data_IF_499916373999
#
_entry.id   IF_499916373999
#
_cell.length_a   1.000
_cell.length_b   1.000
_cell.length_c   1.000
_cell.angle_alpha   90.00
_cell.angle_beta   90.00
_cell.angle_gamma   90.00
#
_symmetry.space_group_name_H-M   'P 1'
#
loop_
_entity.id
_entity.type
_entity.pdbx_description
1 polymer ?
#
# COMPACT_ATOMS: atom_id res chain seq x y z
N UNK A 1 26.61 -15.07 -42.51
CA UNK A 1 27.18 -14.25 -41.70
C UNK A 1 26.37 -13.46 -41.40
N UNK A 2 25.44 -13.33 -40.90
CA UNK A 2 24.12 -12.18 -40.13
C UNK A 2 24.13 -13.04 -39.33
N UNK A 3 24.32 -12.07 -37.83
CA UNK A 3 23.15 -12.29 -36.52
C UNK A 3 22.58 -11.49 -36.66
N UNK A 4 21.05 -12.27 -36.18
CA UNK A 4 19.72 -11.89 -35.84
C UNK A 4 19.93 -11.29 -33.98
N UNK A 5 19.43 -9.75 -34.57
CA UNK A 5 19.09 -9.24 -33.24
C UNK A 5 17.62 -9.14 -32.76
N UNK A 6 17.54 -10.72 -32.04
CA UNK A 6 16.11 -10.12 -31.15
C UNK A 6 16.04 -9.44 -30.39
N UNK A 7 15.34 -7.97 -30.18
CA UNK A 7 14.77 -7.60 -29.46
C UNK A 7 13.91 -8.07 -28.73
N UNK A 8 13.57 -8.79 -27.54
CA UNK A 8 12.62 -9.14 -26.73
C UNK A 8 11.66 -7.98 -27.07
N UNK A 9 10.34 -8.11 -27.38
CA UNK A 9 9.38 -7.65 -26.94
C UNK A 9 8.47 -8.26 -26.09
N UNK A 10 9.13 -7.36 -24.49
CA UNK A 10 7.92 -7.38 -23.37
C UNK A 10 7.17 -6.49 -23.00
N UNK A 11 6.34 -6.00 -23.44
CA UNK A 11 5.45 -4.87 -23.49
C UNK A 11 4.04 -5.27 -23.47
N UNK A 12 3.60 -6.94 -22.95
CA UNK A 12 1.98 -6.27 -23.24
C UNK A 12 1.05 -6.55 -22.07
N UNK A 13 1.39 -7.09 -21.00
CA UNK A 13 0.92 -7.63 -19.88
C UNK A 13 0.28 -7.11 -18.56
N UNK A 14 0.47 -5.46 -18.34
CA UNK A 14 0.29 -4.90 -17.78
C UNK A 14 -0.71 -4.14 -18.23
N UNK A 15 -2.23 -4.92 -18.41
CA UNK A 15 -3.06 -4.06 -18.88
C UNK A 15 -3.87 -3.64 -17.18
N UNK A 16 -3.68 -2.01 -16.64
CA UNK A 16 -4.34 -1.26 -15.65
C UNK A 16 -5.26 -0.81 -16.47
N UNK A 17 -6.51 -1.82 -16.13
CA UNK A 17 -7.72 -1.06 -17.09
C UNK A 17 -8.60 -0.19 -16.06
N UNK A 18 -8.14 0.81 -15.56
CA UNK A 18 -8.26 2.41 -15.13
C UNK A 18 -7.62 3.48 -15.21
N UNK A 19 -8.39 4.07 -16.01
CA UNK A 19 -7.90 5.12 -16.86
C UNK A 19 -7.50 5.90 -15.72
N UNK A 20 -6.43 6.66 -15.38
CA UNK A 20 -5.89 7.69 -14.65
C UNK A 20 -5.89 8.57 -15.26
N UNK A 21 -7.19 9.74 -14.67
CA UNK A 21 -8.01 10.58 -15.08
C UNK A 21 -7.67 11.74 -14.36
N UNK A 22 -7.12 12.84 -14.59
CA UNK A 22 -6.25 14.16 -13.97
C UNK A 22 -5.36 13.90 -13.25
N UNK A 23 -4.00 14.25 -13.67
CA UNK A 23 -2.67 14.29 -13.42
C UNK A 23 -2.56 15.32 -11.58
N UNK A 24 -3.10 16.07 -11.64
CA UNK A 24 -3.25 16.99 -10.86
C UNK A 24 -3.79 16.48 -9.59
N UNK A 25 -4.17 16.00 -9.12
CA UNK A 25 -5.01 15.21 -7.59
C UNK A 25 -4.81 13.72 -7.27
N UNK A 26 -4.61 13.67 -5.84
CA UNK A 26 -4.47 12.26 -5.66
C UNK A 26 -5.49 11.90 -4.53
N UNK A 27 -6.07 10.59 -4.18
CA UNK A 27 -7.20 10.65 -3.48
C UNK A 27 -5.83 9.60 -1.78
N UNK A 28 -6.43 10.43 -0.90
CA UNK A 28 -5.77 10.26 0.24
C UNK A 28 -7.02 9.69 1.55
N UNK A 29 -6.80 8.53 1.85
CA UNK A 29 -7.76 8.10 2.78
C UNK A 29 -7.23 8.08 4.30
N UNK A 30 -6.31 8.46 4.40
CA UNK A 30 -5.35 8.97 5.47
C UNK A 30 -4.24 9.47 5.69
N UNK A 31 -3.74 10.22 6.81
CA UNK A 31 -2.66 10.95 7.04
C UNK A 31 -2.26 10.84 8.21
N UNK A 32 -1.45 9.91 8.66
CA UNK A 32 -0.83 9.69 9.61
C UNK A 32 0.23 10.06 10.25
N UNK A 33 0.08 11.11 11.04
CA UNK A 33 1.12 11.78 12.21
C UNK A 33 2.36 11.22 12.75
N UNK A 34 3.34 11.47 13.13
CA UNK A 34 4.34 11.15 14.22
C UNK A 34 4.09 9.17 13.80
N UNK A 35 4.24 8.42 12.81
CA UNK A 35 4.60 6.92 12.64
C UNK A 35 6.17 6.95 12.84
N UNK A 36 6.36 5.88 13.21
CA UNK A 36 7.51 4.97 14.31
C UNK A 36 7.86 3.63 13.59
N UNK A 37 6.78 2.92 12.52
CA UNK A 37 7.37 2.07 12.14
C UNK A 37 7.35 2.07 10.37
N UNK A 38 6.80 2.90 9.66
CA UNK A 38 6.96 3.45 8.54
C UNK A 38 8.12 3.88 8.00
N UNK A 39 9.37 3.60 8.92
CA UNK A 39 10.71 4.13 8.47
C UNK A 39 11.50 4.73 9.44
N UNK A 40 12.78 4.86 9.58
CA UNK A 40 13.59 5.62 10.56
C UNK A 40 12.91 6.98 11.08
N UNK A 41 12.81 7.40 12.36
CA UNK A 41 12.46 8.28 12.97
C UNK A 41 11.30 8.72 12.93
N UNK A 42 10.71 9.66 13.47
CA UNK A 42 9.03 10.26 13.19
C UNK A 42 8.94 10.73 11.82
N UNK A 43 7.91 9.78 11.30
CA UNK A 43 7.22 10.19 9.90
C UNK A 43 6.04 10.79 9.98
N UNK A 44 5.38 11.18 8.83
CA UNK A 44 4.13 11.59 8.32
C UNK A 44 4.36 10.21 7.23
N UNK A 45 2.67 9.56 7.94
CA UNK A 45 2.75 8.45 6.49
C UNK A 45 0.99 8.84 5.53
N UNK A 46 1.46 9.27 4.27
CA UNK A 46 0.49 9.44 3.69
C UNK A 46 -0.51 7.90 3.31
N UNK A 47 -1.39 7.76 3.23
CA UNK A 47 -1.95 7.20 2.66
C UNK A 47 -3.04 6.83 1.52
N UNK A 48 -2.16 6.50 0.18
CA UNK A 48 -3.20 6.68 -1.29
C UNK A 48 -4.20 5.85 -1.26
N UNK A 49 -5.71 6.01 -1.56
CA UNK A 49 -6.13 5.18 -2.59
C UNK A 49 -5.72 4.52 -3.69
N UNK A 50 -6.27 3.00 -3.95
CA UNK A 50 -6.19 2.38 -4.95
C UNK A 50 -5.21 1.42 -5.06
N UNK A 51 -5.28 -0.19 -5.02
CA UNK A 51 -3.95 -1.06 -5.17
C UNK A 51 -4.40 -2.04 -6.52
N UNK A 52 -3.79 -2.33 -7.24
CA UNK A 52 -3.74 -3.41 -7.99
C UNK A 52 -3.81 -4.70 -7.13
N UNK A 53 -3.45 -5.25 -6.33
CA UNK A 53 -3.32 -6.25 -5.19
C UNK A 53 -4.85 -6.36 -4.71
N UNK A 54 -4.93 -7.81 -4.27
CA UNK A 54 -6.64 -8.02 -3.38
C UNK A 54 -5.62 -9.19 -2.29
N UNK A 55 -4.87 -8.65 -1.86
CA UNK A 55 -3.62 -9.49 -0.82
C UNK A 55 -5.21 -10.08 0.32
N UNK A 56 -4.94 -11.31 0.04
CA UNK A 56 -6.46 -11.56 1.82
C UNK A 56 -6.17 -11.48 2.49
N UNK A 57 -5.15 -10.75 3.60
CA UNK A 57 -4.98 -9.98 4.48
C UNK A 57 -4.19 -8.85 4.29
N UNK A 58 -5.23 -7.99 3.33
CA UNK A 58 -4.76 -6.43 3.22
C UNK A 58 -4.96 -5.91 4.90
N UNK A 59 -4.29 -4.70 5.33
CA UNK A 59 -4.34 -4.26 6.04
C UNK A 59 -5.27 -2.77 6.30
N UNK A 60 -5.21 -2.30 5.23
CA UNK A 60 -6.00 -0.86 4.65
C UNK A 60 -7.39 -1.28 3.60
N UNK A 61 -8.30 -1.75 3.28
CA UNK A 61 -9.06 -2.12 2.92
C UNK A 61 -10.24 -1.54 1.96
N UNK A 62 -9.48 -0.14 2.79
CA UNK A 62 -10.22 1.42 2.34
C UNK A 62 -9.74 1.60 1.09
N UNK A 63 -7.83 1.49 1.11
CA UNK A 63 -6.55 1.78 0.13
C UNK A 63 -7.37 0.91 -1.30
N UNK A 64 -8.16 -0.25 -1.41
CA UNK A 64 -8.20 -1.31 -2.65
C UNK A 64 -8.69 -0.76 -3.39
N UNK A 65 -9.83 0.53 -3.31
CA UNK A 65 -10.65 0.76 -4.31
C UNK A 65 -10.02 2.02 -4.92
N UNK A 66 -9.65 2.58 -6.15
CA UNK A 66 -9.42 3.73 -6.68
C UNK A 66 -10.45 4.74 -6.47
N UNK A 67 -11.81 4.87 -6.53
CA UNK A 67 -12.43 5.82 -6.06
C UNK A 67 -12.69 6.05 -4.71
N UNK A 68 -13.34 7.22 -4.25
CA UNK A 68 -13.54 7.41 -3.67
C UNK A 68 -15.15 7.22 -3.00
N UNK A 69 -15.47 6.80 -1.61
CA UNK A 69 -17.21 6.28 -1.53
C UNK A 69 -17.45 6.59 -0.53
N UNK A 70 -18.62 6.50 0.03
CA UNK A 70 -18.98 7.27 1.31
C UNK A 70 -18.83 5.73 2.25
N UNK A 71 -18.41 6.24 3.66
CA UNK A 71 -18.71 5.08 4.76
C UNK A 71 -19.40 5.58 5.66
N UNK A 72 -19.86 4.39 6.92
CA UNK A 72 -20.50 4.85 8.03
C UNK A 72 -19.97 4.60 9.14
N UNK A 73 -19.84 5.31 10.39
CA UNK A 73 -19.30 5.31 11.63
C UNK A 73 -20.03 5.02 12.27
N UNK A 74 -20.79 3.39 12.24
CA UNK A 74 -21.52 2.89 13.72
C UNK A 74 -21.21 3.84 14.97
N UNK A 75 -20.33 3.87 15.34
CA UNK A 75 -20.50 4.56 16.69
C UNK A 75 -21.07 6.20 16.83
N UNK A 76 -20.65 6.59 15.34
CA UNK A 76 -21.17 8.09 15.65
C UNK A 76 -22.29 8.33 15.18
N UNK A 77 -23.15 7.35 15.02
CA UNK A 77 -24.71 7.57 14.37
C UNK A 77 -25.28 7.86 15.25
N UNK A 78 -26.36 8.93 15.37
CA UNK A 78 -27.19 9.54 16.43
C UNK A 78 -28.73 8.70 16.33
N UNK A 79 -28.55 8.10 14.83
CA UNK A 79 -29.98 7.49 14.54
C UNK A 79 -30.80 8.29 14.05
N UNK A 80 -30.62 9.97 13.81
CA UNK A 80 -32.20 10.67 13.03
C UNK A 80 -32.50 10.29 12.17
N UNK A 81 -32.25 9.24 11.50
CA UNK A 81 -32.82 9.08 9.98
C UNK A 81 -32.82 10.14 8.67
N UNK A 82 -31.99 11.55 9.16
CA UNK A 82 -31.91 12.67 8.35
C UNK A 82 -31.30 11.85 6.69
N UNK A 83 -30.73 10.63 6.92
CA UNK A 83 -30.04 10.79 5.52
C UNK A 83 -31.14 9.68 4.63
N UNK A 84 -32.41 9.03 5.18
CA UNK A 84 -32.68 8.25 4.23
C UNK A 84 -34.14 9.58 4.12
N UNK A 85 -34.19 10.53 4.49
CA UNK A 85 -35.27 11.50 3.97
C UNK A 85 -34.54 12.73 2.91
N UNK A 86 -33.22 12.56 2.95
CA UNK A 86 -32.48 13.50 2.12
C UNK A 86 -32.31 12.90 0.93
N UNK A 87 -31.84 11.30 1.18
CA UNK A 87 -31.47 10.57 -0.20
C UNK A 87 -32.30 10.94 -1.44
N UNK A 88 -31.90 10.40 -2.29
CA UNK A 88 -32.63 10.61 -3.89
C UNK A 88 -32.85 8.94 -4.09
N UNK A 89 -33.74 8.55 -5.10
CA UNK A 89 -33.86 7.25 -5.19
C UNK A 89 -32.76 6.38 -5.76
N UNK A 90 -32.53 5.15 -5.05
CA UNK A 90 -31.44 4.31 -5.18
C UNK A 90 -30.17 4.76 -4.91
N UNK A 91 -30.24 6.21 -3.83
CA UNK A 91 -28.88 6.59 -3.45
C UNK A 91 -28.76 5.52 -2.53
N UNK A 92 -29.19 5.30 -1.33
CA UNK A 92 -29.02 4.36 -0.48
C UNK A 92 -30.29 3.41 0.18
N UNK A 93 -29.99 1.88 0.40
CA UNK A 93 -30.78 1.27 0.76
C UNK A 93 -31.01 1.77 2.14
N UNK A 94 -31.94 2.24 3.23
CA UNK A 94 -31.50 1.72 5.07
C UNK A 94 -32.48 1.01 5.73
N UNK A 95 -31.39 0.01 5.85
CA UNK A 95 -32.05 -0.50 7.02
C UNK A 95 -31.13 -1.50 8.08
N UNK A 96 -31.95 -2.28 9.06
CA UNK A 96 -30.84 -2.67 10.57
C UNK A 96 -30.68 -1.68 10.82
N UNK A 97 -31.27 -0.65 10.72
CA UNK A 97 -31.31 0.77 11.21
C UNK A 97 -29.86 1.21 11.07
N UNK A 98 -29.28 0.99 9.59
CA UNK A 98 -28.13 1.73 9.34
C UNK A 98 -28.16 1.97 7.43
N UNK A 99 -27.62 3.00 6.96
CA UNK A 99 -27.77 3.03 5.85
C UNK A 99 -26.55 2.31 4.87
N UNK A 100 -27.27 1.92 3.59
CA UNK A 100 -25.87 0.55 3.35
C UNK A 100 -26.39 1.64 1.27
N UNK A 101 -24.60 1.74 1.27
CA UNK A 101 -24.66 3.00 0.35
C UNK A 101 -24.51 1.94 -1.35
N UNK A 102 -24.96 2.94 -2.61
CA UNK A 102 -25.75 2.35 -3.44
C UNK A 102 -23.79 2.54 -4.42
N UNK A 103 -22.88 2.22 -4.20
CA UNK A 103 -21.73 2.60 -4.84
C UNK A 103 -21.83 2.84 -6.50
N UNK A 104 -23.00 2.24 -7.03
CA UNK A 104 -23.05 2.75 -8.53
C UNK A 104 -23.80 3.93 -9.02
N UNK A 105 -23.92 4.72 -7.94
CA UNK A 105 -24.63 5.76 -7.86
C UNK A 105 -24.20 6.82 -8.26
N UNK A 106 -24.30 7.39 -9.59
CA UNK A 106 -23.34 8.49 -9.85
C UNK A 106 -23.31 9.76 -9.66
N UNK A 107 -23.96 10.40 -8.90
CA UNK A 107 -24.10 11.59 -8.49
C UNK A 107 -23.35 12.40 -7.35
N UNK A 108 -22.91 11.15 -6.66
CA UNK A 108 -22.29 11.08 -5.61
C UNK A 108 -22.96 11.13 -4.11
N UNK A 109 -22.58 11.48 -2.78
CA UNK A 109 -23.16 11.24 -1.52
C UNK A 109 -23.04 12.67 -0.90
N UNK A 110 -22.77 13.99 -1.65
CA UNK A 110 -22.66 15.03 -0.42
C UNK A 110 -23.89 15.29 0.40
N UNK A 111 -24.71 15.01 -0.49
CA UNK A 111 -26.14 15.71 0.25
C UNK A 111 -26.50 14.87 1.58
N UNK A 112 -25.70 13.70 1.57
CA UNK A 112 -25.86 13.12 2.77
C UNK A 112 -24.81 13.00 3.92
N UNK A 113 -23.69 13.42 3.21
CA UNK A 113 -22.58 13.91 4.01
C UNK A 113 -22.67 15.17 5.08
N UNK A 114 -23.44 16.10 4.10
CA UNK A 114 -23.68 17.58 4.54
C UNK A 114 -24.58 17.77 5.43
N UNK A 115 -25.80 16.57 5.13
CA UNK A 115 -26.96 16.46 6.30
C UNK A 115 -26.69 15.58 7.43
N UNK A 116 -25.92 14.65 7.32
CA UNK A 116 -25.03 14.00 9.31
C UNK A 116 -24.91 15.10 9.46
N UNK A 117 -25.67 15.73 11.29
CA UNK A 117 -24.93 16.05 12.31
C UNK A 117 -24.10 16.00 12.66
N UNK A 118 -24.08 14.53 13.22
CA UNK A 118 -22.67 13.52 13.73
C UNK A 118 -21.64 13.43 12.98
N UNK A 119 -21.68 13.61 11.61
CA UNK A 119 -20.73 13.25 10.95
C UNK A 119 -20.32 11.53 10.72
N UNK A 120 -21.29 10.88 11.13
CA UNK A 120 -21.44 9.51 11.02
C UNK A 120 -21.08 9.16 9.33
N UNK A 121 -21.75 9.65 8.74
CA UNK A 121 -21.37 9.77 7.40
C UNK A 121 -20.45 10.44 6.41
N UNK A 122 -19.61 10.22 5.57
CA UNK A 122 -18.39 10.68 5.46
C UNK A 122 -17.39 10.32 4.09
N UNK A 123 -16.76 10.79 3.49
CA UNK A 123 -16.10 10.47 2.32
C UNK A 123 -15.03 9.45 2.97
N UNK A 124 -14.36 7.82 2.67
CA UNK A 124 -13.61 7.37 2.85
C UNK A 124 -11.68 7.75 2.33
N UNK A 125 -12.09 9.20 1.96
CA UNK A 125 -10.70 9.92 1.13
C UNK A 125 -11.63 11.45 1.07
N UNK A 126 -10.08 11.97 0.86
CA UNK A 126 -10.06 13.33 0.82
C UNK A 126 -9.01 13.64 -1.15
N UNK A 127 -9.67 14.17 -1.74
CA UNK A 127 -8.91 15.14 -2.75
C UNK A 127 -7.74 16.12 -2.24
N UNK A 128 -6.38 15.39 -2.91
CA UNK A 128 -5.39 16.68 -2.78
C UNK A 128 -4.52 17.30 -4.05
N UNK A 129 -4.68 18.16 -3.91
CA UNK A 129 -3.67 18.85 -4.76
C UNK A 129 -2.03 18.62 -3.93
N UNK A 130 -1.38 18.83 -5.10
CA UNK A 130 0.13 18.54 -4.33
C UNK A 130 0.71 19.48 -3.44
N UNK A 131 0.23 21.07 -3.52
CA UNK A 131 0.38 22.01 -2.51
C UNK A 131 -0.06 21.86 -1.09
N UNK A 132 -1.46 21.24 -1.15
CA UNK A 132 -2.37 21.23 -0.22
C UNK A 132 -1.71 19.79 0.75
N UNK A 133 -1.41 19.04 -0.21
CA UNK A 133 -0.51 17.26 0.61
C UNK A 133 0.76 18.47 0.89
N UNK A 134 1.40 19.11 0.47
CA UNK A 134 2.53 19.47 0.71
C UNK A 134 2.52 19.83 2.40
N UNK A 135 2.02 21.08 2.29
CA UNK A 135 1.19 22.17 3.23
C UNK A 135 1.11 20.87 4.12
N UNK A 136 0.10 19.88 4.06
CA UNK A 136 -0.31 18.97 5.82
C UNK A 136 0.97 18.54 6.14
N UNK A 137 1.76 17.76 4.57
CA UNK A 137 2.88 16.89 5.43
C UNK A 137 3.92 17.49 6.40
N UNK A 138 4.35 18.96 6.37
CA UNK A 138 4.87 20.16 6.50
C UNK A 138 4.32 20.52 7.87
N UNK A 139 2.82 20.13 8.69
CA UNK A 139 3.26 20.41 9.39
C UNK A 139 3.57 19.98 10.63
N UNK A 140 4.25 18.63 10.44
CA UNK A 140 5.40 18.14 10.97
C UNK A 140 6.34 18.13 10.81
N UNK A 141 7.27 19.08 9.75
CA UNK A 141 8.42 18.91 9.96
C UNK A 141 9.48 18.99 10.83
N UNK A 142 9.23 20.28 11.34
CA UNK A 142 9.79 20.74 13.11
C UNK A 142 10.54 19.10 13.98
N UNK A 143 9.25 17.86 13.88
CA UNK A 143 9.59 16.58 14.40
C UNK A 143 10.81 15.72 13.46
N UNK A 144 10.68 15.82 12.09
CA UNK A 144 11.25 14.80 11.52
C UNK A 144 12.95 14.49 11.92
N UNK A 145 13.08 15.96 11.99
CA UNK A 145 15.05 16.14 12.90
C UNK A 145 15.67 15.65 11.87
N UNK A 146 16.41 14.40 12.05
CA UNK A 146 17.91 14.17 10.85
C UNK A 146 17.06 12.54 10.37
N UNK A 147 16.30 11.83 10.67
CA UNK A 147 16.19 10.43 10.84
C UNK A 147 14.78 10.07 10.41
N UNK A 148 13.64 11.37 10.41
CA UNK A 148 12.30 11.34 9.81
C UNK A 148 12.01 11.73 8.78
N UNK A 149 11.13 11.60 8.33
CA UNK A 149 10.35 12.27 6.98
C UNK A 149 9.03 12.42 6.68
N UNK A 150 8.77 12.09 5.27
CA UNK A 150 7.22 11.35 4.90
C UNK A 150 7.50 10.35 3.73
N UNK A 151 6.52 9.38 4.29
CA UNK A 151 6.68 7.91 3.91
C UNK A 151 5.05 7.67 3.10
N UNK A 152 5.14 7.20 1.84
CA UNK A 152 3.81 7.50 0.58
C UNK A 152 3.69 5.59 1.03
N UNK A 153 2.84 5.38 1.45
CA UNK A 153 1.99 4.40 1.90
C UNK A 153 0.45 4.22 1.10
N UNK A 154 -0.46 3.23 1.77
CA UNK A 154 -1.75 3.13 1.25
C UNK A 154 -1.95 1.91 1.29
N UNK A 155 -3.18 1.84 0.09
CA UNK A 155 -3.05 0.93 -1.24
C UNK A 155 -1.64 1.03 -1.52
N UNK A 156 -1.56 1.28 -2.89
CA UNK A 156 -0.24 1.30 -3.98
C UNK A 156 -0.17 2.97 -4.19
N UNK A 157 1.04 3.37 -3.76
CA UNK A 157 1.23 4.58 -4.35
C UNK A 157 1.79 4.64 -5.40
N UNK A 158 2.20 4.09 -6.19
CA UNK A 158 2.70 3.90 -7.60
C UNK A 158 1.45 4.25 -8.56
N UNK A 159 0.53 3.73 -8.10
CA UNK A 159 -1.03 3.48 -9.07
C UNK A 159 -1.50 5.65 -8.90
N UNK A 160 -0.62 6.26 -8.35
CA UNK A 160 -0.62 8.02 -8.33
C UNK A 160 -0.25 8.54 -9.49
N UNK A 161 0.98 7.63 -10.40
CA UNK A 161 1.37 8.16 -11.36
C UNK A 161 2.30 9.40 -11.10
N UNK A 162 1.89 10.44 -11.78
CA UNK A 162 2.63 11.86 -12.49
C UNK A 162 2.41 12.33 -10.81
N UNK A 163 1.01 12.23 -10.28
CA UNK A 163 0.97 13.05 -9.36
C UNK A 163 1.91 12.76 -8.03
N UNK A 164 2.39 11.28 -7.74
CA UNK A 164 3.47 10.73 -6.67
C UNK A 164 4.96 11.31 -7.13
N UNK A 165 5.27 11.62 -8.38
CA UNK A 165 6.68 12.05 -9.14
C UNK A 165 6.52 13.68 -8.52
N UNK A 166 5.44 14.49 -8.78
CA UNK A 166 5.29 15.68 -8.50
C UNK A 166 5.68 15.61 -6.79
N UNK A 167 4.87 14.85 -6.10
CA UNK A 167 4.67 15.42 -4.74
C UNK A 167 6.29 14.85 -4.14
N UNK A 168 6.55 14.19 -4.76
CA UNK A 168 8.41 13.51 -4.46
C UNK A 168 9.13 14.78 -4.54
N UNK A 169 9.32 15.06 -5.79
CA UNK A 169 10.34 16.25 -6.13
C UNK A 169 9.83 17.48 -5.39
N UNK A 170 9.04 18.02 -4.83
CA UNK A 170 8.45 19.04 -4.05
C UNK A 170 9.05 18.46 -2.10
N UNK A 171 8.92 17.47 -2.18
CA UNK A 171 9.84 17.20 -0.83
C UNK A 171 10.77 17.30 -0.93
N UNK A 172 11.62 17.09 -1.92
CA UNK A 172 13.43 16.87 -1.83
C UNK A 172 13.10 18.80 -1.71
N UNK A 173 12.79 19.01 -2.44
CA UNK A 173 13.09 20.94 -2.44
C UNK A 173 12.67 21.29 -1.19
N UNK A 174 11.83 20.71 -0.70
CA UNK A 174 11.96 21.24 0.73
C UNK A 174 12.98 20.49 1.65
N UNK A 175 13.91 19.96 1.50
CA UNK A 175 14.44 19.14 2.16
C UNK A 175 14.16 18.06 2.95
N UNK A 176 13.26 17.42 2.69
CA UNK A 176 12.37 16.05 3.79
C UNK A 176 12.29 15.44 2.82
N UNK A 177 13.28 14.49 3.77
CA UNK A 177 13.73 12.73 3.47
C UNK A 177 12.51 11.80 2.89
N UNK A 178 12.40 11.34 2.14
CA UNK A 178 11.19 10.71 1.27
C UNK A 178 11.20 8.77 1.22
N UNK A 179 10.42 8.52 2.13
CA UNK A 179 10.10 6.93 1.93
C UNK A 179 9.08 6.41 1.17
N UNK A 180 8.96 5.36 -0.17
CA UNK A 180 7.66 4.98 -0.18
C UNK A 180 7.82 3.43 0.07
N UNK A 181 6.44 2.92 0.70
CA UNK A 181 5.78 1.41 0.48
C UNK A 181 5.40 1.01 -0.75
N UNK A 182 5.52 0.23 -1.22
CA UNK A 182 5.08 -0.25 -2.60
C UNK A 182 5.46 -1.79 -2.64
N UNK A 183 4.18 -2.52 -3.26
CA UNK A 183 4.03 -3.83 -3.95
C UNK A 183 5.45 -3.88 -5.36
N UNK A 184 5.87 -2.27 -6.03
CA UNK A 184 6.69 -2.39 -7.69
C UNK A 184 5.83 -3.26 -8.65
N UNK A 185 4.49 -3.21 -7.82
CA UNK A 185 3.35 -3.84 -9.15
C UNK A 185 2.66 -2.63 -9.63
N UNK A 186 3.14 -1.72 -10.97
CA UNK A 186 3.39 -0.87 -11.81
C UNK A 186 4.22 -0.52 -13.13
N UNK A 187 4.25 0.15 -13.89
CA UNK A 187 4.74 0.48 -15.18
C UNK A 187 6.18 0.85 -14.87
N UNK A 188 6.63 0.08 -15.25
CA UNK A 188 8.21 0.35 -15.10
C UNK A 188 8.96 1.82 -15.18
N UNK A 189 7.78 2.70 -16.55
CA UNK A 189 8.54 4.12 -16.70
C UNK A 189 7.96 4.90 -15.55
N UNK A 190 7.04 4.42 -14.49
CA UNK A 190 6.76 5.54 -13.23
C UNK A 190 8.14 4.98 -12.19
N UNK A 191 7.96 3.75 -12.14
CA UNK A 191 9.52 3.48 -11.08
C UNK A 191 10.59 4.33 -11.31
N UNK A 192 10.98 4.21 -12.89
CA UNK A 192 12.24 5.26 -13.03
C UNK A 192 11.71 6.50 -12.82
N UNK A 193 10.70 6.78 -12.76
CA UNK A 193 10.58 8.85 -12.44
C UNK A 193 10.75 8.96 -11.19
N UNK A 194 10.15 7.76 -10.40
CA UNK A 194 10.09 8.19 -8.54
C UNK A 194 11.52 7.54 -7.92
N UNK A 195 12.17 7.01 -8.49
CA UNK A 195 13.77 6.23 -7.85
C UNK A 195 13.94 7.50 -7.63
N UNK A 196 15.01 8.38 -8.84
CA UNK A 196 15.95 9.95 -8.20
C UNK A 196 15.46 10.37 -7.00
N UNK A 197 14.06 10.42 -6.53
CA UNK A 197 13.08 11.25 -5.57
C UNK A 197 13.03 10.37 -4.26
N UNK A 198 13.65 9.14 -4.15
CA UNK A 198 13.41 8.35 -2.73
C UNK A 198 15.06 8.27 -1.98
N UNK A 199 14.76 7.97 -1.11
CA UNK A 199 15.81 8.12 -0.03
C UNK A 199 15.90 6.73 1.00
N UNK A 200 14.54 5.92 0.82
CA UNK A 200 14.28 5.05 1.80
C UNK A 200 13.12 4.30 0.67
N UNK A 201 13.18 3.13 0.10
CA UNK A 201 12.14 2.02 -0.36
C UNK A 201 11.99 0.92 0.07
N UNK A 202 10.97 0.94 0.85
CA UNK A 202 10.09 -0.74 1.19
C UNK A 202 9.36 -1.32 0.17
N UNK A 203 9.99 -2.28 -0.30
CA UNK A 203 9.11 -3.16 -1.54
C UNK A 203 8.87 -4.69 -0.87
N UNK A 204 7.10 -4.68 -1.29
CA UNK A 204 6.96 -5.92 -0.61
C UNK A 204 6.92 -7.46 -1.01
N UNK A 205 7.69 -7.76 -0.97
CA UNK A 205 7.88 -9.51 -1.95
C UNK A 205 7.23 -10.66 -1.35
N UNK A 206 5.91 -10.77 -1.39
CA UNK A 206 5.06 -11.38 -0.65
C UNK A 206 5.01 -13.25 -0.88
N UNK A 207 4.92 -13.80 -1.77
CA UNK A 207 4.73 -14.79 -2.02
C UNK A 207 6.08 -15.14 -3.27
N UNK A 208 6.73 -16.14 -3.22
CA UNK A 208 7.63 -16.70 -4.89
C UNK A 208 7.12 -16.58 -5.59
N UNK A 209 6.20 -17.97 -5.16
CA UNK A 209 5.64 -19.08 -5.92
C UNK A 209 4.87 -17.97 -6.87
N UNK A 210 4.39 -18.35 -8.09
CA UNK A 210 3.55 -17.11 -8.75
C UNK A 210 2.30 -17.54 -8.96
N UNK A 211 1.90 -18.56 -8.91
CA UNK A 211 0.36 -19.15 -8.81
C UNK A 211 -0.40 -18.90 -7.40
N UNK A 212 1.02 -19.39 -6.47
CA UNK A 212 0.46 -19.18 -4.80
C UNK A 212 0.09 -17.59 -4.68
N UNK A 213 0.90 -16.90 -5.72
CA UNK A 213 0.60 -15.41 -5.21
C UNK A 213 -0.46 -15.14 -6.02
N UNK A 214 -0.60 -15.22 -7.47
CA UNK A 214 -2.31 -14.96 -7.78
C UNK A 214 -3.34 -15.22 -6.76
N UNK A 215 -2.83 -16.42 -6.07
CA UNK A 215 -3.95 -16.82 -5.51
C UNK A 215 -4.32 -16.17 -4.50
N UNK A 216 -3.31 -15.54 -4.12
CA UNK A 216 -2.96 -14.91 -2.52
C UNK A 216 -3.85 -13.49 -3.00
N UNK A 217 -3.15 -12.49 -3.86
CA UNK A 217 -3.19 -11.43 -4.18
C UNK A 217 -3.77 -11.19 -5.55
N UNK A 218 -3.88 -12.05 -6.06
CA UNK A 218 -4.86 -11.56 -7.69
C UNK A 218 -4.24 -11.67 -8.58
N UNK A 219 -2.80 -10.95 -8.65
CA UNK A 219 -1.70 -10.95 -9.67
C UNK A 219 -0.63 -11.60 -9.44
N UNK A 220 0.54 -11.66 -10.42
CA UNK A 220 1.28 -12.46 -10.44
C UNK A 220 2.28 -11.80 -10.04
N UNK A 221 3.25 -12.40 -9.30
CA UNK A 221 4.48 -12.02 -8.95
C UNK A 221 5.56 -12.01 -9.53
N UNK A 222 5.80 -12.31 -11.30
CA UNK A 222 6.59 -12.19 -12.08
C UNK A 222 6.90 -10.83 -12.50
N UNK A 223 6.37 -9.82 -12.63
CA UNK A 223 6.72 -8.13 -12.54
C UNK A 223 7.38 -7.88 -11.59
N UNK A 224 6.25 -8.32 -10.59
CA UNK A 224 7.10 -7.39 -8.83
C UNK A 224 8.54 -8.31 -8.99
N UNK A 225 9.06 -9.39 -9.23
CA UNK A 225 10.41 -9.89 -8.86
C UNK A 225 11.25 -9.79 -10.34
N UNK A 226 10.42 -8.90 -11.32
CA UNK A 226 11.34 -8.11 -12.35
C UNK A 226 11.90 -7.25 -11.96
N UNK A 227 11.06 -5.90 -11.12
CA UNK A 227 11.21 -4.81 -10.78
C UNK A 227 11.93 -5.09 -9.60
N UNK A 228 11.94 -6.05 -8.63
CA UNK A 228 13.01 -5.76 -7.56
C UNK A 228 14.30 -5.84 -8.13
N UNK A 229 14.54 -6.83 -8.90
CA UNK A 229 15.77 -7.26 -9.61
C UNK A 229 16.33 -5.64 -10.72
N UNK A 230 15.38 -5.02 -11.20
CA UNK A 230 16.00 -3.67 -11.99
C UNK A 230 16.15 -2.59 -10.50
N UNK A 231 15.77 -2.49 -9.42
CA UNK A 231 16.13 -1.77 -8.48
C UNK A 231 17.14 -2.35 -7.88
N UNK A 232 17.72 -3.69 -7.56
CA UNK A 232 18.74 -3.91 -7.00
C UNK A 232 19.78 -4.21 -7.72
N UNK A 233 19.73 -3.70 -8.89
CA UNK A 233 21.19 -3.79 -10.08
C UNK A 233 21.26 -2.38 -10.53
N UNK A 234 20.61 -1.60 -10.05
CA UNK A 234 20.76 -0.21 -9.86
C UNK A 234 21.38 1.23 -8.97
N UNK A 235 21.78 2.14 -9.39
CA UNK A 235 22.38 3.09 -7.98
C UNK A 235 21.28 3.42 -7.19
N UNK A 236 20.05 2.74 -7.24
CA UNK A 236 19.56 2.86 -6.11
C UNK A 236 19.21 1.71 -4.67
N UNK A 237 20.36 0.13 -5.07
CA UNK A 237 20.01 -0.66 -4.36
C UNK A 237 20.55 0.05 -2.82
N UNK A 238 21.12 1.09 -2.34
CA UNK A 238 21.77 0.78 -0.79
C UNK A 238 20.24 1.41 -0.49
N UNK A 239 19.25 2.01 -1.21
CA UNK A 239 18.23 2.70 -0.62
C UNK A 239 16.69 1.56 -0.29
N UNK A 240 17.13 0.24 -0.68
CA UNK A 240 16.12 -0.27 -0.38
C UNK A 240 15.65 -1.50 0.50
N UNK A 241 14.66 -1.74 1.27
CA UNK A 241 14.19 -2.69 2.08
C UNK A 241 13.24 -3.70 1.35
N UNK A 242 13.92 -5.02 1.11
CA UNK A 242 12.58 -5.72 1.16
C UNK A 242 12.13 -6.27 2.51
N UNK A 243 10.52 -6.36 1.89
CA UNK A 243 9.73 -6.89 3.17
C UNK A 243 8.70 -8.13 2.64
N UNK A 244 8.38 -9.18 3.84
CA UNK A 244 7.67 -10.23 3.59
C UNK A 244 6.91 -9.82 4.62
N UNK A 245 5.37 -9.86 4.80
CA UNK A 245 4.45 -10.01 5.61
C UNK A 245 4.54 -11.46 5.95
N UNK A 246 4.80 -12.03 7.34
CA UNK A 246 4.27 -13.64 7.58
C UNK A 246 3.23 -13.80 8.36
N UNK A 247 2.46 -14.42 7.31
CA UNK A 247 0.34 -14.94 7.51
C UNK A 247 0.72 -16.52 7.31
N UNK A 248 0.02 -16.91 8.39
CA UNK A 248 -0.19 -18.23 8.80
C UNK A 248 -0.45 -18.97 7.49
N UNK A 249 0.40 -19.89 7.88
CA UNK A 249 -0.22 -21.06 6.12
C UNK A 249 0.08 -20.77 5.08
N UNK A 250 0.32 -19.65 4.93
CA UNK A 250 0.72 -19.03 3.34
C UNK A 250 1.73 -18.77 2.97
N UNK A 251 2.16 -17.02 3.78
CA UNK A 251 3.55 -16.70 3.35
C UNK A 251 4.30 -16.97 4.40
N UNK A 252 4.52 -17.04 5.27
CA UNK A 252 5.19 -17.79 6.56
C UNK A 252 5.40 -18.92 6.58
N UNK A 253 5.75 -19.72 5.07
CA UNK A 253 6.46 -21.08 5.17
C UNK A 253 7.67 -20.99 4.56
N UNK A 254 8.28 -22.25 5.20
CA UNK A 254 9.65 -22.26 5.05
C UNK A 254 10.51 -22.15 3.72
N UNK A 255 9.40 -22.74 3.04
CA UNK A 255 9.99 -22.60 1.37
C UNK A 255 9.68 -21.12 0.70
N UNK A 256 8.87 -20.65 1.06
CA UNK A 256 8.28 -19.29 0.49
C UNK A 256 9.70 -18.57 1.05
N UNK A 257 9.77 -18.30 2.44
CA UNK A 257 10.90 -17.47 2.63
C UNK A 257 12.51 -18.20 2.02
N UNK A 258 12.79 -19.08 2.16
CA UNK A 258 14.14 -19.42 1.57
C UNK A 258 14.07 -19.56 -0.04
N UNK A 259 13.01 -19.16 -0.84
CA UNK A 259 13.17 -18.84 -2.08
C UNK A 259 13.19 -17.62 -2.10
N UNK A 260 12.41 -16.49 -1.66
CA UNK A 260 12.98 -15.08 -1.41
C UNK A 260 14.20 -15.02 -1.05
N UNK A 261 14.82 -15.31 -0.03
CA UNK A 261 15.89 -15.41 0.13
C UNK A 261 17.00 -15.22 -0.50
N UNK A 262 16.69 -16.64 -1.03
CA UNK A 262 17.78 -17.37 -2.23
C UNK A 262 17.61 -16.43 -3.78
N UNK A 263 16.71 -15.98 -4.15
CA UNK A 263 16.35 -14.95 -4.67
C UNK A 263 17.09 -13.50 -4.78
N UNK A 264 17.06 -12.88 -3.29
CA UNK A 264 17.85 -11.72 -2.91
C UNK A 264 19.34 -11.67 -3.23
N UNK A 265 20.04 -13.08 -2.57
CA UNK A 265 20.81 -13.46 -2.67
C UNK A 265 21.41 -13.48 -4.18
N UNK A 266 21.03 -14.11 -4.63
CA UNK A 266 21.06 -14.53 -5.86
C UNK A 266 21.33 -12.57 -6.94
N UNK A 267 20.72 -11.78 -6.46
CA UNK A 267 20.53 -10.23 -7.34
C UNK A 267 21.78 -9.60 -6.16
N UNK A 268 21.28 -9.49 -5.25
CA UNK A 268 22.12 -8.29 -4.05
C UNK A 268 22.04 -9.20 -3.02
N UNK A 269 23.43 -9.71 -2.56
CA UNK A 269 23.71 -10.41 -1.11
C UNK A 269 23.61 -9.34 -0.16
N UNK A 270 23.78 -8.08 -0.55
CA UNK A 270 23.59 -7.18 0.88
C UNK A 270 22.57 -6.50 1.09
N UNK A 271 21.38 -6.74 0.22
CA UNK A 271 20.18 -5.75 0.37
C UNK A 271 19.33 -6.51 2.02
N UNK A 272 19.30 -5.59 2.29
CA UNK A 272 18.46 -5.29 3.47
C UNK A 272 17.10 -6.27 3.32
N UNK A 273 16.70 -7.15 4.31
CA UNK A 273 15.41 -7.71 4.08
C UNK A 273 14.65 -7.72 5.59
N UNK A 274 13.50 -7.58 5.92
CA UNK A 274 12.30 -7.37 7.13
C UNK A 274 11.77 -8.75 6.86
N UNK A 275 11.11 -9.22 7.89
CA UNK A 275 10.11 -10.22 8.35
C UNK A 275 9.11 -9.08 8.77
N UNK A 276 8.23 -9.36 8.56
CA UNK A 276 6.74 -8.52 9.46
C UNK A 276 5.93 -9.39 9.91
N UNK A 277 6.25 -9.56 11.08
CA UNK A 277 4.88 -10.56 11.87
C UNK A 277 3.25 -10.19 11.40
N UNK A 278 2.29 -11.13 11.74
CA UNK A 278 0.94 -11.02 11.58
C UNK A 278 0.67 -10.46 12.69
N UNK A 279 0.04 -9.08 12.20
CA UNK A 279 -0.89 -8.19 12.87
C UNK A 279 -2.39 -8.36 12.58
N UNK A 280 -3.27 -9.14 13.74
CA UNK A 280 -4.30 -9.83 13.31
C UNK A 280 -6.02 -8.32 13.88
N UNK A 281 -5.25 -7.02 14.08
CA UNK A 281 -5.88 -6.07 13.80
C UNK A 281 -6.86 -4.92 12.70
N UNK A 282 -6.91 -6.06 11.29
CA UNK A 282 -7.10 -5.80 10.08
C UNK A 282 -8.68 -5.62 10.12
N UNK A 283 -9.67 -6.08 10.77
CA UNK A 283 -10.84 -7.17 10.46
C UNK A 283 -11.92 -6.10 10.66
N UNK A 284 -11.44 -5.37 11.85
CA UNK A 284 -12.29 -4.03 12.29
C UNK A 284 -12.48 -2.69 11.44
N UNK A 285 -11.27 -2.75 10.19
CA UNK A 285 -11.15 -1.81 8.91
C UNK A 285 -12.58 -2.25 7.94
N UNK A 286 -12.59 -3.86 8.01
CA UNK A 286 -13.24 -4.50 6.77
C UNK A 286 -14.68 -3.81 6.68
N UNK A 287 -15.21 -4.00 7.99
CA UNK A 287 -16.65 -3.14 8.10
C UNK A 287 -17.25 -1.78 8.23
N UNK A 288 -15.93 -1.17 7.61
CA UNK A 288 -16.16 0.01 7.46
C UNK A 288 -16.92 0.54 5.84
N UNK A 289 -16.18 -0.52 5.28
CA UNK A 289 -15.99 -0.30 3.39
C UNK A 289 -16.79 -2.00 2.94
N UNK A 290 -17.52 -2.28 3.93
CA UNK A 290 -18.53 -3.41 3.56
C UNK A 290 -17.91 -4.72 2.98
N UNK A 291 -16.67 -4.94 3.31
CA UNK A 291 -16.23 -6.69 2.62
C UNK A 291 -15.64 -7.04 4.00
N UNK A 292 -15.58 -8.56 3.48
CA UNK A 292 -15.45 -9.46 4.30
C UNK A 292 -13.81 -9.87 4.66
N UNK A 293 -12.94 -9.86 5.79
CA UNK A 293 -12.04 -9.88 5.91
C UNK A 293 -11.42 -12.01 5.09
N UNK A 294 -10.55 -11.82 4.70
CA UNK A 294 -10.10 -13.00 3.90
C UNK A 294 -9.18 -14.36 4.67
N UNK A 295 -9.05 -13.75 5.74
CA UNK A 295 -8.57 -15.09 6.75
C UNK A 295 -8.84 -15.53 8.08
N UNK A 296 -8.61 -16.44 8.73
CA UNK A 296 -9.55 -16.86 9.75
C UNK A 296 -9.00 -16.35 11.24
N UNK A 297 -10.13 -15.94 11.76
CA UNK A 297 -10.42 -14.96 12.85
C UNK A 297 -9.08 -15.82 13.99
N UNK A 298 -8.83 -17.19 13.69
CA UNK A 298 -7.93 -17.85 14.76
C UNK A 298 -6.25 -17.46 14.90
N UNK A 299 -6.62 -16.84 13.77
CA UNK A 299 -4.41 -16.31 12.78
C UNK A 299 -4.11 -15.62 14.16
N UNK A 300 -2.82 -15.75 14.54
CA UNK A 300 -2.45 -15.37 15.83
C UNK A 300 -0.80 -14.62 15.36
N UNK A 301 -0.21 -13.46 16.17
CA UNK A 301 1.76 -13.63 16.18
C UNK A 301 2.00 -14.34 16.19
N UNK A 302 3.40 -14.55 15.21
CA UNK A 302 4.32 -15.71 15.76
C UNK A 302 5.30 -15.52 17.18
N UNK A 303 5.35 -16.25 17.65
CA UNK A 303 6.06 -16.11 19.20
C UNK A 303 7.68 -15.94 18.80
N UNK A 304 8.55 -15.67 19.75
CA UNK A 304 9.84 -15.22 19.38
C UNK A 304 10.25 -16.71 18.70
N UNK A 305 10.28 -18.16 19.17
CA UNK A 305 10.86 -18.90 18.89
C UNK A 305 10.29 -19.60 16.97
N UNK A 306 9.12 -19.26 16.87
CA UNK A 306 8.80 -19.33 15.22
C UNK A 306 9.11 -18.02 14.33
N UNK A 307 9.48 -16.51 15.03
CA UNK A 307 10.69 -15.63 14.16
C UNK A 307 11.98 -15.98 14.32
N UNK A 308 12.24 -16.77 15.17
CA UNK A 308 13.79 -16.97 15.51
C UNK A 308 13.83 -18.15 14.27
N UNK A 309 13.06 -19.30 14.05
CA UNK A 309 13.09 -19.98 13.22
C UNK A 309 12.93 -19.65 11.49
N UNK A 310 11.98 -18.29 10.61
CA UNK A 310 12.33 -17.93 9.94
C UNK A 310 13.00 -17.16 9.78
N UNK A 311 14.14 -16.46 10.56
CA UNK A 311 15.30 -15.85 10.59
C UNK A 311 16.43 -16.51 10.03
N UNK A 312 16.77 -17.95 10.85
CA UNK A 312 17.75 -19.20 10.77
C UNK A 312 17.50 -19.53 8.97
N UNK A 313 16.64 -19.48 9.15
CA UNK A 313 16.17 -20.19 7.22
C UNK A 313 16.92 -18.49 6.59
N UNK A 314 16.96 -17.55 6.47
CA UNK A 314 17.11 -16.64 5.97
C UNK A 314 18.68 -16.89 6.17
N UNK A 315 19.27 -16.59 7.36
CA UNK A 315 20.59 -16.47 7.72
C UNK A 315 21.72 -17.74 7.40
N UNK A 316 21.05 -19.13 7.18
CA UNK A 316 21.05 -20.64 6.20
C UNK A 316 21.61 -19.77 4.57
N UNK A 317 20.51 -19.49 4.53
CA UNK A 317 20.45 -19.19 2.79
C UNK A 317 22.04 -17.82 2.67
N UNK A 318 22.14 -16.93 3.72
CA UNK A 318 23.53 -16.05 3.21
C UNK A 318 23.48 -15.07 3.11
N UNK A 319 21.74 -14.60 3.54
CA UNK A 319 21.68 -12.88 3.37
C UNK A 319 22.16 -12.21 4.19
N UNK A 320 23.16 -11.06 3.79
CA UNK A 320 23.93 -10.88 5.23
C UNK A 320 23.19 -9.17 6.33
N UNK A 321 22.18 -9.03 5.83
CA UNK A 321 21.41 -7.81 6.30
C UNK A 321 20.00 -8.15 6.04
N UNK A 322 19.99 -9.32 7.25
CA UNK A 322 18.33 -9.57 7.75
C UNK A 322 18.41 -8.20 8.76
N UNK A 323 17.09 -7.63 9.00
CA UNK A 323 16.16 -6.95 10.09
C UNK A 323 15.78 -7.83 11.28
N UNK A 324 15.95 -7.88 12.01
CA UNK A 324 15.21 -8.24 13.56
C UNK A 324 15.04 -7.41 13.98
N UNK A 325 13.81 -7.42 14.85
CA UNK A 325 13.14 -6.86 15.47
C UNK A 325 12.46 -7.12 16.68
#
# INVERSE_FOLDING_TARGET
>A
MKKSNEKLELNEEVKINEKIEDSKKALVFDVKRFAVHDGAGLRTTVFFKGCPLRCKWCQNPEGLSAKKRPIYFKNSCIHCRICEKVSKENQIEYRDDRPYFNLDYKEGFDNLIKACPSGAIRYDSKEYVVEELLEKIKEDQVFFRNDGGVTFSGGEPLMQGEFLVEILKRCKEEGIHTAIETTMFAPLEIIEKVLPYLDLIYIDLKVFDEKLHEECTGVSSKVIKEHIKYVLESNHRDKVIIRTPLIPTMTATDENIRSIAEFLVGVYPEVRYELLNYNPLAPSKYELVDLEYGLDEDYKMFGKDEMQHFYDIVEQVGLKNLIIE
#
